data_IF_640889617725
#
_entry.id   IF_640889617725
#
_cell.length_a   1.000
_cell.length_b   1.000
_cell.length_c   1.000
_cell.angle_alpha   90.00
_cell.angle_beta   90.00
_cell.angle_gamma   90.00
#
_symmetry.space_group_name_H-M   'P 1'
#
loop_
_entity.id
_entity.type
_entity.pdbx_description
1 polymer ?
#
# COMPACT_ATOMS: atom_id res chain seq x y z
N UNK A 1 -21.23 39.83 25.44
CA UNK A 1 -20.48 39.69 26.41
C UNK A 1 -19.37 40.67 25.84
N UNK A 2 -18.77 41.50 26.67
CA UNK A 2 -17.04 42.24 25.60
C UNK A 2 -16.26 41.38 25.86
N UNK A 3 -15.30 40.80 25.12
CA UNK A 3 -14.41 40.07 25.05
C UNK A 3 -13.35 40.65 25.73
N UNK A 4 -12.74 40.50 26.61
CA UNK A 4 -11.09 40.71 27.29
C UNK A 4 -10.04 41.40 26.27
N UNK A 5 -10.26 42.35 26.41
CA UNK A 5 -8.95 43.37 25.09
C UNK A 5 -7.21 42.46 25.62
N UNK A 6 -7.43 40.98 25.34
CA UNK A 6 -5.74 40.57 25.20
C UNK A 6 -5.34 41.17 24.64
N UNK A 7 -4.22 41.62 25.44
CA UNK A 7 -2.93 42.27 24.51
C UNK A 7 -1.72 41.69 23.77
N UNK A 8 -1.79 40.30 23.43
CA UNK A 8 -1.78 39.27 22.78
C UNK A 8 -1.83 38.98 21.18
N UNK A 9 -0.83 39.17 20.44
CA UNK A 9 -1.18 38.52 19.11
C UNK A 9 -1.80 37.37 18.80
N UNK A 10 -3.01 36.88 17.86
CA UNK A 10 -3.48 35.64 17.79
C UNK A 10 -3.86 35.73 16.15
N UNK A 11 -4.35 34.57 15.17
CA UNK A 11 -4.42 34.17 14.75
C UNK A 11 -6.35 34.11 14.11
N UNK A 12 -6.53 34.60 12.96
CA UNK A 12 -7.69 34.66 12.75
C UNK A 12 -8.43 34.37 11.26
N UNK A 13 -8.87 33.20 11.13
CA UNK A 13 -9.03 33.26 9.79
C UNK A 13 -10.51 33.39 9.10
N UNK A 14 -10.77 33.64 8.03
CA UNK A 14 -12.42 33.47 7.55
C UNK A 14 -12.00 32.45 5.63
N UNK A 15 -13.02 32.70 5.43
CA UNK A 15 -13.33 32.40 4.02
C UNK A 15 -12.04 33.06 3.14
N UNK A 16 -11.75 34.46 3.44
CA UNK A 16 -11.27 35.18 2.13
C UNK A 16 -9.85 35.42 2.11
N UNK A 17 -8.95 35.10 4.04
CA UNK A 17 -8.06 35.04 4.11
C UNK A 17 -7.48 34.68 5.60
N UNK A 18 -6.23 34.51 6.13
CA UNK A 18 -5.85 34.22 7.17
C UNK A 18 -5.19 35.85 7.85
N UNK A 19 -4.91 36.40 8.98
CA UNK A 19 -5.27 37.50 9.93
C UNK A 19 -4.58 37.41 11.13
N UNK A 20 -3.00 37.76 10.79
CA UNK A 20 -2.65 37.99 12.45
C UNK A 20 -2.87 39.05 12.80
N UNK A 21 -3.71 38.57 14.20
CA UNK A 21 -4.13 40.32 15.19
C UNK A 21 -2.95 40.48 16.07
N UNK A 22 -3.64 41.79 16.65
CA UNK A 22 -3.54 42.11 17.75
C UNK A 22 -4.64 42.73 18.39
N UNK A 23 -4.83 42.38 19.65
CA UNK A 23 -6.81 42.58 20.06
C UNK A 23 -7.65 42.54 18.99
N UNK A 24 -7.95 43.66 18.42
CA UNK A 24 -9.16 43.46 17.62
C UNK A 24 -8.79 43.72 16.69
N UNK A 25 -7.87 44.17 16.23
CA UNK A 25 -6.97 44.73 14.70
C UNK A 25 -6.11 43.73 14.08
N UNK A 26 -5.84 43.81 12.60
CA UNK A 26 -5.03 43.11 11.84
C UNK A 26 -3.74 43.76 11.80
N UNK A 27 -2.44 43.20 11.83
CA UNK A 27 -0.96 43.65 11.12
C UNK A 27 -0.81 43.07 10.17
N UNK A 28 -1.17 41.68 9.72
CA UNK A 28 -0.55 41.24 8.52
C UNK A 28 -1.51 39.58 8.14
N UNK A 29 -2.03 40.09 6.95
CA UNK A 29 -3.08 39.44 6.29
C UNK A 29 -2.36 38.63 4.85
N UNK A 30 -2.54 36.88 4.75
CA UNK A 30 -2.36 36.43 4.22
C UNK A 30 -3.55 36.07 3.23
N UNK A 31 -3.69 36.39 1.98
CA UNK A 31 -5.02 36.21 0.88
C UNK A 31 -4.53 34.94 0.60
N UNK A 32 -6.11 33.93 0.58
CA UNK A 32 -6.36 32.74 -0.35
C UNK A 32 -6.20 32.67 -1.60
N UNK A 33 -6.36 33.76 -2.19
CA UNK A 33 -6.53 33.70 -3.59
C UNK A 33 -5.37 35.49 -4.51
N UNK A 34 -4.90 35.26 -5.67
CA UNK A 34 -4.09 36.10 -5.83
C UNK A 34 -4.84 37.89 -5.33
N UNK A 35 -3.37 38.62 -5.13
CA UNK A 35 -4.74 40.26 -5.45
C UNK A 35 -3.96 40.66 -6.72
N UNK A 36 -4.93 41.61 -7.44
CA UNK A 36 -4.48 42.15 -8.45
C UNK A 36 -4.04 43.28 -8.41
N UNK A 37 -3.07 44.06 -7.47
CA UNK A 37 -3.03 45.17 -7.35
C UNK A 37 -1.27 44.82 -6.70
N UNK A 38 -0.67 43.59 -6.13
CA UNK A 38 0.30 42.90 -5.65
C UNK A 38 1.70 42.04 -6.04
N UNK A 39 2.53 42.72 -7.26
CA UNK A 39 3.26 41.58 -7.97
C UNK A 39 4.05 41.18 -6.66
N UNK A 40 3.77 41.31 -5.59
CA UNK A 40 4.86 40.31 -4.84
C UNK A 40 4.26 39.62 -3.17
N UNK A 41 2.97 39.38 -3.80
CA UNK A 41 1.83 38.40 -3.28
C UNK A 41 2.63 36.89 -4.34
N UNK A 42 3.03 35.81 -3.74
CA UNK A 42 2.83 34.35 -3.83
C UNK A 42 1.88 33.73 -3.43
N UNK A 43 0.86 33.21 -4.55
CA UNK A 43 0.31 32.34 -4.38
C UNK A 43 0.47 30.56 -4.00
N UNK A 44 0.52 30.02 -2.90
CA UNK A 44 0.36 28.50 -2.58
C UNK A 44 -0.66 28.35 -3.42
N UNK A 45 -0.04 27.33 -4.03
CA UNK A 45 -1.31 25.95 -4.76
C UNK A 45 -1.44 25.14 -3.49
N UNK A 46 -2.63 25.10 -2.99
CA UNK A 46 -3.20 24.52 -1.56
C UNK A 46 -4.45 23.30 -2.18
N UNK A 47 -4.23 23.18 -3.54
CA UNK A 47 -5.53 22.22 -4.03
C UNK A 47 -5.45 21.02 -3.23
N UNK A 48 -3.71 20.08 -3.04
CA UNK A 48 -3.61 19.03 -2.46
C UNK A 48 -4.14 19.10 -0.69
N UNK A 49 -3.88 20.17 -0.40
CA UNK A 49 -4.38 20.18 0.62
C UNK A 49 -6.10 20.29 1.31
N UNK A 50 -6.79 20.60 0.60
CA UNK A 50 -8.26 20.47 0.93
C UNK A 50 -8.78 18.87 1.05
N UNK A 51 -8.62 18.36 0.24
CA UNK A 51 -8.47 16.59 0.18
C UNK A 51 -7.41 16.14 1.50
N UNK A 52 -6.92 16.71 2.10
CA UNK A 52 -5.92 16.38 3.68
C UNK A 52 -6.57 16.28 4.32
N UNK A 53 -7.69 17.72 4.39
CA UNK A 53 -8.38 17.70 5.50
C UNK A 53 -9.52 16.94 5.85
N UNK A 54 -9.88 16.24 4.73
CA UNK A 54 -10.93 15.09 5.43
C UNK A 54 -10.40 13.79 5.28
N UNK A 55 -9.07 13.43 5.63
CA UNK A 55 -8.25 12.35 5.99
C UNK A 55 -8.45 12.66 7.63
N UNK A 56 -7.89 11.01 8.44
CA UNK A 56 -8.24 11.05 9.61
C UNK A 56 -6.90 11.45 10.57
N UNK A 57 -6.23 11.31 9.58
CA UNK A 57 -4.45 11.82 9.90
C UNK A 57 -4.76 13.84 9.43
N UNK A 58 -5.55 14.20 9.07
CA UNK A 58 -5.01 15.89 9.18
C UNK A 58 -4.68 16.60 9.86
N UNK A 59 -3.79 17.53 9.18
CA UNK A 59 -2.78 18.41 9.88
C UNK A 59 -3.08 19.23 11.46
N UNK A 60 -2.70 19.02 12.04
CA UNK A 60 -2.99 19.83 13.63
C UNK A 60 -2.73 20.63 13.79
N UNK A 61 -1.02 20.96 13.45
CA UNK A 61 -0.07 22.24 13.63
C UNK A 61 0.75 22.19 12.29
N UNK A 62 0.88 23.88 12.23
CA UNK A 62 1.94 24.33 11.21
C UNK A 62 3.24 24.84 11.51
N UNK A 63 4.15 24.58 10.74
CA UNK A 63 5.74 25.09 11.32
C UNK A 63 6.02 25.96 10.40
N UNK A 64 6.72 27.55 10.83
CA UNK A 64 6.67 28.49 9.88
C UNK A 64 8.24 28.68 10.53
N UNK A 65 9.70 28.09 9.53
CA UNK A 65 10.84 28.33 9.80
C UNK A 65 11.35 30.14 9.11
N UNK A 66 11.36 30.54 10.10
CA UNK A 66 12.30 32.60 9.17
C UNK A 66 13.39 31.83 9.34
N UNK A 67 14.53 32.07 8.35
CA UNK A 67 15.92 32.41 8.26
C UNK A 67 17.06 30.95 8.55
N UNK A 68 16.88 30.07 9.21
CA UNK A 68 16.91 28.87 10.25
C UNK A 68 17.80 27.70 9.08
N UNK A 69 17.78 28.02 7.82
CA UNK A 69 18.72 27.02 7.14
C UNK A 69 18.37 25.50 7.66
N UNK A 70 17.41 25.08 7.81
CA UNK A 70 17.25 24.64 8.34
C UNK A 70 17.13 23.07 7.42
N UNK A 71 17.70 22.01 7.05
CA UNK A 71 17.69 20.99 5.96
C UNK A 71 16.41 20.88 5.82
N UNK A 72 15.96 20.51 4.36
CA UNK A 72 14.62 19.94 3.88
C UNK A 72 14.11 18.79 4.98
N UNK A 73 12.72 18.51 4.89
CA UNK A 73 12.74 17.39 5.54
C UNK A 73 13.06 15.97 4.63
N UNK A 74 13.07 15.16 4.87
CA UNK A 74 13.23 13.78 4.07
C UNK A 74 12.19 13.53 3.05
N UNK A 75 11.78 13.68 2.16
CA UNK A 75 10.97 12.88 1.30
C UNK A 75 9.78 11.99 2.11
N UNK A 76 8.48 11.97 2.43
CA UNK A 76 7.83 11.35 3.21
C UNK A 76 7.41 10.04 1.75
N UNK A 77 8.53 8.52 2.11
CA UNK A 77 8.15 7.40 1.88
C UNK A 77 6.87 6.57 2.33
N UNK A 78 6.35 6.01 1.56
CA UNK A 78 5.28 4.75 2.05
C UNK A 78 5.83 3.49 2.88
N UNK A 79 5.65 3.74 3.85
CA UNK A 79 6.01 2.66 4.71
C UNK A 79 5.52 1.35 5.05
N UNK A 80 6.22 0.51 4.79
CA UNK A 80 5.73 -1.06 5.00
C UNK A 80 6.81 -2.10 4.87
N UNK A 81 6.59 -3.09 5.86
CA UNK A 81 8.35 -3.99 6.07
C UNK A 81 8.35 -5.05 4.91
N UNK A 82 8.04 -4.30 4.08
CA UNK A 82 8.61 -5.05 2.63
C UNK A 82 8.68 -7.10 2.51
N UNK A 83 7.92 -7.29 3.90
CA UNK A 83 8.31 -8.82 4.09
C UNK A 83 6.82 -9.26 4.44
N UNK A 84 6.96 -10.35 3.66
CA UNK A 84 5.65 -11.15 3.92
C UNK A 84 5.32 -11.86 5.44
N UNK A 85 4.34 -11.50 6.31
CA UNK A 85 4.41 -12.02 7.05
C UNK A 85 3.95 -13.27 7.62
N UNK A 86 4.30 -13.77 8.91
CA UNK A 86 4.29 -15.26 8.97
C UNK A 86 2.55 -16.18 8.41
N UNK A 87 1.73 -15.09 8.41
CA UNK A 87 0.45 -15.25 8.24
C UNK A 87 0.20 -15.51 6.78
N UNK A 88 0.51 -14.91 6.22
CA UNK A 88 0.68 -14.48 4.70
C UNK A 88 1.49 -16.10 4.17
N UNK A 89 2.84 -16.07 4.47
CA UNK A 89 3.38 -17.37 4.24
C UNK A 89 2.89 -18.55 4.12
N UNK A 90 1.99 -18.59 5.95
CA UNK A 90 0.68 -19.94 5.88
C UNK A 90 0.03 -19.74 4.54
N UNK A 91 -0.77 -18.68 4.49
CA UNK A 91 -1.33 -18.72 3.36
C UNK A 91 -1.16 -19.31 1.56
N UNK A 92 0.32 -19.02 1.59
CA UNK A 92 0.68 -19.35 0.52
C UNK A 92 0.75 -20.64 0.46
N UNK A 93 2.03 -21.40 1.43
CA UNK A 93 1.80 -23.05 1.67
C UNK A 93 0.81 -23.42 1.52
N UNK A 94 -0.40 -23.05 2.00
CA UNK A 94 -1.93 -23.74 2.32
C UNK A 94 -2.37 -23.83 0.79
N UNK A 95 -2.50 -22.73 -0.04
CA UNK A 95 -2.84 -23.05 -1.25
C UNK A 95 -1.95 -23.86 -2.17
N UNK A 96 -0.72 -23.53 -2.32
CA UNK A 96 0.10 -24.23 -3.12
C UNK A 96 0.30 -25.38 -2.73
N UNK A 97 0.23 -26.09 -1.73
CA UNK A 97 0.39 -27.31 -1.25
C UNK A 97 1.62 -27.70 -1.28
N UNK A 98 2.65 -28.58 -0.67
CA UNK A 98 4.29 -29.17 -0.23
C UNK A 98 4.19 -30.32 -1.81
N UNK A 99 4.89 -30.04 -2.27
CA UNK A 99 5.26 -31.05 -3.19
C UNK A 99 7.10 -31.46 -3.18
N UNK A 100 7.54 -32.45 -2.25
CA UNK A 100 8.99 -32.97 -1.92
C UNK A 100 9.21 -33.74 -2.94
N UNK A 101 8.95 -33.88 -4.44
CA UNK A 101 9.37 -34.52 -5.50
C UNK A 101 8.89 -33.56 -6.69
N UNK A 102 9.60 -33.54 -7.63
CA UNK A 102 9.65 -32.76 -8.72
C UNK A 102 8.10 -33.68 -9.63
N UNK A 103 7.65 -32.89 -9.91
CA UNK A 103 6.64 -33.49 -10.90
C UNK A 103 6.29 -32.21 -12.45
N UNK A 104 5.57 -32.54 -13.14
CA UNK A 104 5.04 -32.06 -14.57
C UNK A 104 3.91 -31.23 -14.25
N UNK A 105 3.46 -30.34 -14.28
CA UNK A 105 2.33 -29.41 -14.63
C UNK A 105 1.38 -29.76 -15.60
N UNK A 106 -0.08 -29.17 -15.46
CA UNK A 106 -0.59 -29.74 -17.21
C UNK A 106 -0.51 -28.95 -17.85
N UNK A 107 0.98 -28.17 -18.17
CA UNK A 107 1.53 -27.67 -19.44
C UNK A 107 2.58 -28.44 -19.95
N UNK A 108 3.48 -29.12 -18.29
CA UNK A 108 4.70 -29.88 -19.01
C UNK A 108 5.85 -29.48 -17.87
N UNK A 109 5.72 -28.10 -17.65
CA UNK A 109 6.68 -27.86 -16.98
C UNK A 109 7.17 -28.36 -15.44
N UNK A 110 8.64 -28.96 -15.01
CA UNK A 110 8.75 -29.63 -14.31
C UNK A 110 8.74 -28.55 -12.77
N UNK A 111 7.99 -28.70 -12.05
CA UNK A 111 7.84 -28.12 -10.35
C UNK A 111 7.68 -28.69 -9.43
N UNK A 112 8.70 -28.16 -8.46
CA UNK A 112 8.74 -29.04 -6.80
C UNK A 112 8.65 -27.93 -5.97
N UNK A 113 8.29 -28.54 -4.41
CA UNK A 113 7.92 -27.45 -3.32
C UNK A 113 6.70 -26.62 -3.50
N UNK A 114 6.79 -25.38 -3.62
CA UNK A 114 5.50 -24.67 -3.56
C UNK A 114 5.02 -24.19 -4.66
N UNK A 115 5.32 -24.49 -5.85
CA UNK A 115 5.25 -24.32 -7.25
C UNK A 115 6.11 -23.81 -8.05
N UNK A 116 7.87 -23.79 -7.02
CA UNK A 116 9.02 -23.40 -7.38
C UNK A 116 9.03 -24.62 -9.33
N UNK A 117 9.62 -23.23 -9.92
CA UNK A 117 10.12 -23.75 -11.63
C UNK A 117 11.32 -23.33 -11.79
N UNK A 118 12.29 -23.94 -12.54
CA UNK A 118 13.40 -23.49 -12.94
C UNK A 118 13.34 -21.56 -14.07
N UNK A 119 11.92 -21.49 -14.61
CA UNK A 119 11.93 -20.41 -14.69
C UNK A 119 11.91 -19.17 -13.74
N UNK A 120 11.54 -19.87 -12.34
CA UNK A 120 11.86 -18.65 -11.05
C UNK A 120 12.74 -18.38 -10.86
N UNK A 121 14.18 -18.98 -11.15
CA UNK A 121 15.59 -18.95 -10.85
C UNK A 121 16.50 -20.28 -10.54
N UNK A 122 17.28 -20.35 -9.65
CA UNK A 122 17.92 -21.55 -9.19
C UNK A 122 16.94 -22.04 -7.82
N UNK A 123 16.78 -23.30 -7.48
CA UNK A 123 17.81 -24.68 -8.12
C UNK A 123 16.51 -24.77 -9.59
N UNK A 124 17.59 -25.48 -10.82
CA UNK A 124 16.94 -25.82 -11.86
C UNK A 124 15.73 -27.74 -11.14
N UNK A 125 14.84 -27.43 -11.79
CA UNK A 125 14.11 -28.29 -11.47
C UNK A 125 14.20 -29.22 -12.78
N UNK A 126 14.81 -30.68 -12.04
CA UNK A 126 14.86 -31.60 -12.91
C UNK A 126 14.05 -32.87 -12.94
N UNK A 127 13.46 -34.02 -13.50
CA UNK A 127 13.00 -35.43 -13.25
C UNK A 127 13.74 -36.24 -12.28
N UNK A 128 12.81 -36.39 -11.55
CA UNK A 128 13.47 -37.43 -10.38
C UNK A 128 14.31 -36.40 -9.03
N UNK A 129 14.31 -35.31 -9.60
CA UNK A 129 14.80 -34.37 -7.96
C UNK A 129 13.85 -34.47 -6.99
N UNK A 130 13.95 -34.81 -5.69
CA UNK A 130 13.82 -34.09 -4.58
C UNK A 130 14.40 -33.41 -3.86
N UNK A 131 13.39 -33.25 -2.75
CA UNK A 131 13.84 -32.02 -1.72
C UNK A 131 13.00 -32.48 -0.42
N UNK A 132 13.96 -31.73 0.78
CA UNK A 132 13.24 -32.05 2.16
C UNK A 132 11.63 -31.00 2.20
N UNK A 133 11.27 -30.80 3.45
CA UNK A 133 10.40 -29.64 3.76
C UNK A 133 10.93 -28.51 4.17
N UNK A 134 12.24 -28.42 4.54
CA UNK A 134 12.84 -27.31 5.12
C UNK A 134 14.01 -26.62 3.59
N UNK A 135 13.91 -27.47 2.92
CA UNK A 135 14.65 -26.92 1.01
C UNK A 135 13.09 -26.01 0.55
N UNK A 136 12.45 -26.77 0.69
CA UNK A 136 11.01 -26.12 -0.16
C UNK A 136 10.69 -24.87 0.41
N UNK A 137 10.85 -24.87 2.22
CA UNK A 137 11.05 -23.45 2.63
C UNK A 137 11.35 -22.74 1.89
N UNK A 138 12.55 -22.53 1.71
CA UNK A 138 13.68 -22.04 1.68
C UNK A 138 13.88 -21.74 0.09
N UNK A 139 13.40 -22.58 -0.56
CA UNK A 139 12.82 -22.09 -1.97
C UNK A 139 11.57 -21.15 -2.12
N UNK A 140 10.59 -21.57 -1.26
CA UNK A 140 9.29 -20.63 -1.38
C UNK A 140 10.29 -19.25 -1.02
N UNK A 141 10.90 -19.21 0.18
CA UNK A 141 11.28 -17.54 0.50
C UNK A 141 11.48 -16.73 -0.73
N UNK A 142 13.10 -17.31 -1.40
CA UNK A 142 13.41 -17.15 -2.59
C UNK A 142 12.15 -16.93 -3.62
N UNK A 143 11.49 -17.07 -4.02
CA UNK A 143 10.71 -16.90 -4.71
C UNK A 143 9.42 -15.74 -4.46
N UNK A 144 9.40 -15.73 -3.29
CA UNK A 144 8.73 -14.72 -2.40
C UNK A 144 9.78 -13.01 -2.70
N UNK A 145 10.88 -13.41 -2.49
CA UNK A 145 11.88 -12.27 -2.87
C UNK A 145 10.99 -11.18 -3.98
N UNK A 146 11.10 -12.01 -5.24
CA UNK A 146 10.57 -11.47 -6.37
C UNK A 146 8.91 -10.77 -6.25
N UNK A 147 8.27 -11.35 -5.44
CA UNK A 147 6.80 -10.64 -5.43
C UNK A 147 6.85 -9.66 -4.85
N UNK A 148 7.36 -9.65 -3.47
CA UNK A 148 7.76 -8.86 -2.33
C UNK A 148 7.89 -7.68 -2.64
N UNK A 149 9.54 -7.58 -3.67
CA UNK A 149 9.80 -6.44 -3.93
C UNK A 149 9.17 -5.65 -5.43
N UNK A 150 8.27 -7.22 -5.96
CA UNK A 150 7.48 -6.36 -7.07
C UNK A 150 5.96 -5.59 -6.55
N UNK A 151 5.38 -6.07 -5.52
CA UNK A 151 4.42 -5.75 -4.65
C UNK A 151 4.91 -4.12 -4.27
N UNK A 152 5.79 -4.18 -3.78
CA UNK A 152 6.38 -3.29 -2.91
C UNK A 152 7.21 -2.17 -3.55
N UNK A 153 7.62 -2.28 -4.98
CA UNK A 153 7.71 -1.18 -5.66
C UNK A 153 6.56 -0.48 -6.51
N UNK A 154 5.48 -1.82 -6.53
CA UNK A 154 3.95 -0.76 -6.74
C UNK A 154 2.99 -0.26 -6.08
N UNK A 155 3.55 0.30 -4.74
CA UNK A 155 2.65 0.46 -3.54
C UNK A 155 2.95 2.43 -3.39
N UNK A 156 2.12 2.77 -3.46
CA UNK A 156 2.03 4.31 -3.17
C UNK A 156 1.66 5.17 -1.98
N UNK A 157 1.32 3.99 -1.10
CA UNK A 157 1.34 4.92 -0.06
C UNK A 157 1.40 3.27 1.44
N UNK A 158 1.26 4.12 2.45
CA UNK A 158 1.71 3.23 3.81
C UNK A 158 0.55 1.96 3.87
N UNK A 159 1.34 1.08 3.83
CA UNK A 159 0.70 0.00 4.18
C UNK A 159 0.80 -1.25 5.20
N UNK A 160 -0.34 -1.52 5.65
CA UNK A 160 0.23 -2.63 6.76
C UNK A 160 0.66 -3.98 6.42
N UNK A 161 1.03 -4.78 7.20
CA UNK A 161 1.98 -5.75 7.16
C UNK A 161 1.02 -7.15 6.57
N UNK A 162 -0.61 -7.02 7.28
CA UNK A 162 -1.35 -8.33 6.79
C UNK A 162 -1.83 -7.43 5.30
N UNK A 163 -2.15 -6.54 4.97
CA UNK A 163 -2.68 -5.67 3.47
C UNK A 163 -1.48 -6.32 2.50
N UNK A 164 -0.16 -6.07 2.47
CA UNK A 164 1.29 -6.32 1.89
C UNK A 164 1.07 -8.22 2.04
N UNK A 165 1.21 -8.45 2.87
CA UNK A 165 0.79 -10.26 2.80
C UNK A 165 0.06 -10.66 1.59
N UNK A 166 -1.47 -9.95 2.27
CA UNK A 166 -2.14 -10.76 1.13
C UNK A 166 -2.15 -10.32 -0.41
N UNK A 167 -1.46 -8.94 -0.92
CA UNK A 167 -1.51 -8.76 -1.76
C UNK A 167 -0.02 -9.88 -2.67
N UNK A 168 1.01 -10.00 -1.87
CA UNK A 168 1.82 -10.45 -2.18
C UNK A 168 1.27 -11.98 -2.80
N UNK A 169 0.50 -12.65 -1.74
CA UNK A 169 -0.07 -14.42 -1.99
C UNK A 169 -1.18 -13.97 -3.16
N UNK A 170 -1.92 -12.78 -3.18
CA UNK A 170 -2.86 -12.15 -4.71
C UNK A 170 -1.43 -12.29 -5.98
N UNK A 171 -0.34 -11.67 -6.22
CA UNK A 171 0.61 -11.68 -6.73
C UNK A 171 1.20 -12.82 -7.52
N UNK A 172 1.52 -13.62 -6.53
CA UNK A 172 1.99 -15.09 -6.45
C UNK A 172 1.50 -15.71 -7.19
N UNK A 173 -0.34 -16.24 -7.04
CA UNK A 173 -1.04 -16.86 -8.10
C UNK A 173 -1.36 -15.80 -9.60
N UNK A 174 -1.17 -15.14 -9.38
CA UNK A 174 -2.10 -14.27 -10.79
C UNK A 174 -1.13 -13.44 -11.52
N UNK A 175 0.39 -13.30 -10.80
CA UNK A 175 1.84 -13.00 -11.60
C UNK A 175 1.73 -11.68 -11.20
N UNK A 176 2.96 -11.09 -11.27
CA UNK A 176 2.98 -9.76 -10.82
C UNK A 176 2.29 -8.37 -12.16
N UNK A 177 2.30 -8.98 -13.29
CA UNK A 177 2.24 -8.60 -14.87
C UNK A 177 0.78 -8.40 -14.53
N UNK A 178 -0.23 -9.35 -13.92
CA UNK A 178 -1.65 -8.80 -13.19
C UNK A 178 -2.18 -7.94 -12.43
N UNK A 179 -1.31 -8.44 -11.76
CA UNK A 179 -1.09 -7.62 -10.12
C UNK A 179 -1.04 -5.95 -10.15
N UNK A 180 0.06 -5.70 -11.38
CA UNK A 180 0.22 -4.17 -11.29
C UNK A 180 -0.59 -3.52 -12.21
N UNK A 181 -1.97 -4.18 -13.29
CA UNK A 181 -2.42 -3.51 -13.65
C UNK A 181 -3.84 -4.59 -13.41
N UNK A 182 -4.45 -4.81 -11.95
CA UNK A 182 -5.31 -4.65 -11.03
C UNK A 182 -6.02 -3.41 -10.80
N UNK A 183 -7.56 -3.73 -10.95
CA UNK A 183 -8.44 -2.31 -9.98
C UNK A 183 -8.07 -2.59 -8.29
N UNK A 184 -7.66 -3.87 -7.93
CA UNK A 184 -7.04 -3.86 -6.44
C UNK A 184 -6.14 -3.00 -6.33
N UNK A 185 -5.25 -3.33 -7.43
CA UNK A 185 -3.64 -2.24 -6.39
C UNK A 185 -3.81 -0.67 -6.61
N UNK A 186 -5.12 -0.12 -7.71
CA UNK A 186 -5.66 1.00 -7.89
C UNK A 186 -6.53 1.43 -6.81
N UNK A 187 -6.83 0.82 -6.45
CA UNK A 187 -8.09 1.44 -5.48
C UNK A 187 -7.38 0.81 -3.94
N UNK A 188 -6.40 -0.03 -4.03
CA UNK A 188 -5.37 0.18 -2.85
C UNK A 188 -4.53 1.67 -2.49
N UNK A 189 -4.01 1.52 -3.90
CA UNK A 189 -3.32 3.26 -3.72
C UNK A 189 -3.81 4.67 -3.71
N UNK A 190 -5.16 4.36 -4.08
CA UNK A 190 -6.03 5.49 -4.24
C UNK A 190 -6.79 5.36 -2.31
N UNK A 191 -6.48 4.77 -1.33
CA UNK A 191 -6.61 4.51 -0.16
C UNK A 191 -8.04 4.42 0.06
N UNK A 192 -8.53 3.61 -0.87
CA UNK A 192 -9.84 3.01 -0.68
C UNK A 192 -9.51 1.51 -0.41
N UNK A 193 -9.68 1.24 0.85
CA UNK A 193 -9.20 -0.57 1.27
C UNK A 193 -10.38 -1.00 1.19
N UNK A 194 -11.38 -0.63 1.48
CA UNK A 194 -12.26 -1.54 1.61
C UNK A 194 -12.84 -1.87 0.03
N UNK A 195 -13.14 -1.29 -0.87
CA UNK A 195 -13.13 -1.62 -2.32
C UNK A 195 -12.05 -2.13 -2.56
N UNK A 196 -10.65 -2.25 -2.40
CA UNK A 196 -9.76 -3.22 -2.39
C UNK A 196 -9.85 -4.52 -2.46
N UNK A 197 -10.19 -4.56 -1.00
CA UNK A 197 -10.56 -5.76 -0.41
C UNK A 197 -11.70 -6.56 -1.55
N UNK A 198 -12.59 -5.64 -1.78
CA UNK A 198 -13.72 -5.87 -2.39
C UNK A 198 -13.78 -7.04 -4.15
N UNK A 199 -12.30 -6.34 -4.31
CA UNK A 199 -11.60 -7.00 -5.73
C UNK A 199 -11.03 -8.54 -5.44
N UNK A 200 -10.80 -8.76 -4.59
CA UNK A 200 -10.25 -9.93 -4.45
C UNK A 200 -10.95 -11.31 -5.13
N UNK A 201 -12.51 -11.18 -4.86
CA UNK A 201 -13.27 -12.07 -5.50
C UNK A 201 -13.77 -12.55 -6.73
N UNK A 202 -13.22 -11.26 -7.45
CA UNK A 202 -13.48 -11.24 -8.79
C UNK A 202 -12.36 -12.29 -9.59
N UNK A 203 -11.51 -12.55 -8.95
CA UNK A 203 -10.37 -13.13 -9.69
C UNK A 203 -10.62 -14.93 -9.25
N UNK A 204 -11.89 -15.42 -9.89
CA UNK A 204 -11.86 -16.31 -9.19
C UNK A 204 -12.35 -17.28 -10.90
N UNK A 205 -11.93 -16.71 -12.21
CA UNK A 205 -12.00 -17.57 -13.03
C UNK A 205 -10.96 -18.07 -14.17
N UNK A 206 -10.79 -18.91 -14.01
CA UNK A 206 -9.83 -19.89 -15.43
C UNK A 206 -10.57 -20.19 -16.25
N UNK A 207 -10.02 -20.00 -17.50
CA UNK A 207 -10.72 -20.10 -18.57
C UNK A 207 -12.17 -19.82 -18.43
N UNK A 208 -12.84 -18.90 -18.28
CA UNK A 208 -14.15 -18.84 -18.28
C UNK A 208 -15.20 -19.15 -17.17
N UNK A 209 -14.64 -20.24 -16.34
CA UNK A 209 -15.48 -21.11 -15.74
C UNK A 209 -14.80 -20.81 -14.43
N UNK A 210 -15.59 -20.79 -13.36
CA UNK A 210 -15.42 -20.31 -12.08
C UNK A 210 -14.98 -21.47 -11.19
N UNK A 211 -13.07 -21.42 -10.88
CA UNK A 211 -12.35 -21.97 -9.67
C UNK A 211 -13.45 -22.49 -8.17
N UNK A 212 -13.62 -23.31 -8.12
CA UNK A 212 -13.76 -23.64 -6.06
C UNK A 212 -12.65 -23.25 -5.64
N UNK A 213 -11.54 -23.90 -5.98
CA UNK A 213 -10.27 -23.57 -5.30
C UNK A 213 -9.49 -21.83 -5.40
N UNK A 214 -9.81 -21.08 -6.46
CA UNK A 214 -9.50 -19.72 -6.53
C UNK A 214 -10.55 -19.16 -5.46
N UNK A 215 -12.02 -19.36 -5.72
CA UNK A 215 -12.99 -18.93 -4.98
C UNK A 215 -12.87 -19.10 -3.35
N UNK A 216 -12.31 -20.41 -2.65
CA UNK A 216 -11.81 -20.36 -1.45
C UNK A 216 -10.38 -19.46 -0.81
N UNK A 217 -9.06 -19.47 -2.08
CA UNK A 217 -8.40 -18.57 -1.87
C UNK A 217 -8.37 -17.00 -2.05
N UNK A 218 -9.25 -16.36 -2.76
CA UNK A 218 -9.49 -15.33 -2.74
C UNK A 218 -10.13 -14.53 -1.54
N UNK A 219 -11.16 -15.28 -0.99
CA UNK A 219 -12.11 -15.33 0.66
C UNK A 219 -10.81 -14.61 1.41
N UNK A 220 -9.79 -16.09 1.59
CA UNK A 220 -8.89 -15.89 2.67
C UNK A 220 -7.86 -14.97 2.29
N UNK A 221 -7.64 -14.66 1.29
CA UNK A 221 -6.45 -13.33 1.04
C UNK A 221 -7.43 -12.01 1.42
N UNK A 222 -8.57 -12.05 0.81
CA UNK A 222 -9.32 -10.95 1.79
C UNK A 222 -9.08 -10.59 3.00
N UNK A 223 -9.28 -11.54 3.52
CA UNK A 223 -9.36 -12.10 5.25
C UNK A 223 -8.44 -11.88 5.69
N UNK A 224 -7.44 -11.95 5.20
CA UNK A 224 -5.57 -11.41 5.64
C UNK A 224 -6.16 -10.24 5.23
N UNK A 225 -6.28 -9.55 4.17
CA UNK A 225 -5.66 -8.14 3.80
C UNK A 225 -6.85 -7.51 4.75
N UNK A 226 -7.93 -7.83 5.40
CA UNK A 226 -8.83 -6.91 6.37
C UNK A 226 -8.53 -7.46 7.99
N UNK A 227 -7.18 -8.00 8.01
CA UNK A 227 -6.98 -8.29 9.34
C UNK A 227 -7.89 -9.70 9.89
N UNK A 228 -8.66 -9.89 9.13
CA UNK A 228 -9.59 -10.93 9.72
C UNK A 228 -8.38 -12.83 9.78
N UNK A 229 -9.07 -13.38 10.56
CA UNK A 229 -9.01 -14.66 10.48
C UNK A 229 -9.33 -15.55 9.11
N UNK A 230 -8.00 -16.16 8.19
CA UNK A 230 -8.38 -16.07 6.73
C UNK A 230 -9.22 -17.86 7.23
N UNK A 231 -8.72 -18.96 7.94
CA UNK A 231 -9.19 -20.30 8.22
C UNK A 231 -9.00 -21.17 6.95
N UNK A 232 -8.24 -22.51 6.82
CA UNK A 232 -8.37 -23.04 6.10
C UNK A 232 -10.10 -24.12 6.04
#
# INVERSE_FOLDING_TARGET
MPLSTSTGTWMKETDLAIYLMRGNTWISRLTKAPSSTNPQEQVLNITGMAAWFERADYPTAMTFAMGTGAPEPDPWVPSHSGKTNPEGIALIKHFEGLRTTAYQDPVGIWTIGYGHTSMAGPPPVYKGMTITAAEAEAILQQDLDLFERGVAGALTITTNDNQFSAMVSFAFNVGLGAFRNSTLLRKHNAGDFAGAANEFPRWIYADGQILPGLVRRRQAERSLYLGQPWGP
#
